data_IF_206055254389
#
_entry.id   IF_206055254389
#
_cell.length_a   1.000
_cell.length_b   1.000
_cell.length_c   1.000
_cell.angle_alpha   90.00
_cell.angle_beta   90.00
_cell.angle_gamma   90.00
#
_symmetry.space_group_name_H-M   'P 1'
#
loop_
_entity.id
_entity.type
_entity.pdbx_description
1 polymer ?
#
# COMPACT_ATOMS: atom_id res chain seq x y z
N UNK A 1 -1.08 39.44 55.87
CA UNK A 1 0.05 41.07 54.66
C UNK A 1 1.21 39.94 54.31
N UNK A 2 1.23 40.11 53.08
CA UNK A 2 2.69 39.48 52.48
C UNK A 2 2.44 37.80 51.99
N UNK A 3 1.84 37.37 50.75
CA UNK A 3 2.00 37.14 49.45
C UNK A 3 2.53 36.04 49.07
N UNK A 4 1.65 35.20 48.20
CA UNK A 4 2.19 34.01 47.69
C UNK A 4 3.50 34.16 46.80
N UNK A 5 4.14 32.72 46.38
CA UNK A 5 5.28 33.26 45.50
C UNK A 5 4.80 31.57 45.22
N UNK A 6 4.24 31.58 43.72
CA UNK A 6 4.00 30.42 42.79
C UNK A 6 4.84 30.72 41.76
N UNK A 7 5.67 29.88 41.62
CA UNK A 7 7.20 29.65 40.90
C UNK A 7 6.74 28.92 39.29
N UNK A 8 6.10 29.88 38.41
CA UNK A 8 6.22 29.82 37.41
C UNK A 8 7.08 29.32 36.58
N UNK A 9 7.36 28.01 36.37
CA UNK A 9 8.63 27.48 35.31
C UNK A 9 8.20 27.68 33.74
N UNK A 10 8.48 28.91 33.44
CA UNK A 10 8.21 29.15 31.64
C UNK A 10 9.01 28.07 31.16
N UNK A 11 9.40 27.46 30.66
CA UNK A 11 10.52 26.91 29.16
C UNK A 11 10.51 27.59 28.26
N UNK A 12 11.71 28.38 28.38
CA UNK A 12 11.85 29.05 27.28
C UNK A 12 12.19 27.92 25.97
N UNK A 13 11.60 27.60 25.49
CA UNK A 13 12.06 27.03 24.03
C UNK A 13 12.50 28.07 23.25
N UNK A 14 13.95 28.31 23.09
CA UNK A 14 14.26 28.81 22.25
C UNK A 14 14.24 28.09 20.91
N UNK A 15 13.30 28.43 19.78
CA UNK A 15 13.14 28.22 18.40
C UNK A 15 14.78 28.23 17.65
N UNK A 16 15.65 27.71 17.51
CA UNK A 16 16.92 27.63 16.85
C UNK A 16 16.78 27.78 15.34
N UNK A 17 16.41 29.46 15.11
CA UNK A 17 16.47 29.50 13.55
C UNK A 17 17.40 29.15 12.81
N UNK A 18 18.01 28.13 11.98
CA UNK A 18 19.66 28.35 11.95
C UNK A 18 19.49 29.60 10.49
N UNK A 19 20.50 30.24 10.97
CA UNK A 19 20.49 31.09 9.49
C UNK A 19 20.49 30.84 8.28
N UNK A 20 18.89 31.57 8.05
CA UNK A 20 18.96 30.99 6.40
C UNK A 20 20.44 31.96 5.89
N UNK A 21 21.33 31.04 4.99
CA UNK A 21 21.96 32.06 4.00
C UNK A 21 21.22 32.40 2.52
N UNK A 22 21.86 33.45 2.58
CA UNK A 22 21.29 34.30 1.67
C UNK A 22 21.09 33.42 0.10
N UNK A 23 22.24 32.41 0.09
CA UNK A 23 22.14 31.55 -0.94
C UNK A 23 22.15 30.33 -0.65
N UNK A 24 21.93 29.26 -2.21
CA UNK A 24 21.91 28.11 -1.58
C UNK A 24 23.30 27.37 -1.09
N UNK A 25 23.94 26.05 -0.29
CA UNK A 25 24.58 25.67 0.27
C UNK A 25 25.13 25.47 -1.43
N UNK A 26 26.75 26.03 -1.50
CA UNK A 26 27.71 25.36 -2.63
C UNK A 26 28.18 24.14 -2.49
N UNK A 27 28.00 23.09 -2.65
CA UNK A 27 28.77 22.14 -2.09
C UNK A 27 29.87 22.50 -2.79
N UNK A 28 31.19 21.35 -1.85
CA UNK A 28 32.15 21.12 -2.19
C UNK A 28 33.22 20.50 -3.00
N UNK A 29 32.13 20.85 -4.35
CA UNK A 29 32.45 19.05 -5.05
C UNK A 29 32.83 20.23 -6.62
N UNK A 30 33.91 20.03 -7.50
CA UNK A 30 34.33 20.53 -8.67
C UNK A 30 33.31 20.58 -9.98
N UNK A 31 32.10 19.79 -9.82
CA UNK A 31 31.09 19.07 -11.03
C UNK A 31 29.96 20.05 -10.52
N UNK A 32 29.60 20.52 -11.45
CA UNK A 32 27.93 20.72 -11.42
C UNK A 32 26.62 19.39 -12.31
N UNK A 33 26.08 18.76 -11.10
CA UNK A 33 25.16 18.14 -11.64
C UNK A 33 24.74 18.55 -13.01
N UNK A 34 24.59 17.56 -14.07
CA UNK A 34 23.85 17.99 -15.76
C UNK A 34 22.56 17.39 -15.41
N UNK A 35 21.95 17.39 -16.46
CA UNK A 35 20.52 17.18 -16.76
C UNK A 35 20.57 15.45 -16.89
N UNK A 36 21.16 15.22 -17.56
CA UNK A 36 21.14 14.18 -18.18
C UNK A 36 21.93 12.81 -17.02
N UNK A 37 22.53 13.63 -16.14
CA UNK A 37 23.29 12.65 -14.40
C UNK A 37 21.64 12.35 -13.95
N UNK A 38 21.29 14.33 -13.72
CA UNK A 38 20.07 13.94 -12.94
C UNK A 38 18.48 13.31 -12.92
N UNK A 39 17.89 13.29 -14.72
CA UNK A 39 16.93 12.89 -14.88
C UNK A 39 16.89 11.68 -16.05
N UNK A 40 18.31 12.00 -16.92
CA UNK A 40 17.63 10.62 -18.06
C UNK A 40 18.15 9.57 -17.22
N UNK A 41 19.72 9.41 -16.61
CA UNK A 41 20.37 8.58 -16.21
C UNK A 41 20.03 8.06 -14.93
N UNK A 42 19.68 9.46 -13.98
CA UNK A 42 19.35 8.88 -12.89
C UNK A 42 20.41 8.72 -11.59
N UNK A 43 21.68 8.82 -12.35
CA UNK A 43 22.97 8.59 -12.04
C UNK A 43 23.05 8.45 -9.80
N UNK A 44 22.74 9.57 -9.43
CA UNK A 44 22.23 9.84 -8.03
C UNK A 44 20.56 9.63 -7.91
N UNK A 45 20.29 8.37 -7.47
CA UNK A 45 19.05 8.04 -7.04
C UNK A 45 19.17 7.36 -5.22
N UNK A 46 18.50 7.55 -4.41
CA UNK A 46 18.10 7.10 -3.00
C UNK A 46 17.43 5.86 -3.74
N UNK A 47 18.10 4.68 -2.74
CA UNK A 47 17.72 3.41 -2.14
C UNK A 47 16.86 3.45 -0.99
N UNK A 48 16.09 2.81 -0.95
CA UNK A 48 15.46 2.84 0.05
C UNK A 48 14.74 1.24 0.31
N UNK A 49 14.76 0.81 1.40
CA UNK A 49 14.32 -0.39 2.03
C UNK A 49 13.11 -0.27 2.24
N UNK A 50 12.09 -1.12 2.18
CA UNK A 50 10.90 -1.26 3.05
C UNK A 50 10.91 -2.42 4.03
N UNK A 51 10.46 -2.51 5.16
CA UNK A 51 10.67 -3.20 6.54
C UNK A 51 8.89 -3.40 6.92
N UNK A 52 8.60 -4.09 7.41
CA UNK A 52 6.93 -4.81 7.70
C UNK A 52 7.73 -5.19 9.20
N UNK A 53 7.41 -4.37 9.94
CA UNK A 53 7.23 -4.56 11.66
C UNK A 53 6.59 -5.94 12.01
N UNK A 54 7.34 -6.92 13.03
CA UNK A 54 6.53 -8.62 13.09
C UNK A 54 6.34 -8.30 14.76
N UNK A 55 5.26 -8.99 14.99
CA UNK A 55 5.57 -8.85 16.62
C UNK A 55 5.98 -10.42 16.61
N UNK A 56 7.25 -10.14 17.51
CA UNK A 56 8.06 -11.13 17.86
C UNK A 56 8.79 -11.49 19.56
N UNK A 57 9.20 -12.76 19.49
CA UNK A 57 9.54 -12.83 20.97
C UNK A 57 10.63 -12.12 21.72
N UNK A 58 11.32 -11.36 20.87
CA UNK A 58 12.25 -10.24 20.91
C UNK A 58 11.81 -9.06 20.26
N UNK A 59 11.78 -7.87 20.53
CA UNK A 59 11.66 -6.61 20.39
C UNK A 59 12.83 -6.32 18.85
N UNK A 60 12.32 -5.61 18.10
CA UNK A 60 12.98 -4.77 16.49
C UNK A 60 13.19 -6.23 15.56
N UNK A 61 12.14 -6.53 15.53
CA UNK A 61 12.26 -7.60 14.62
C UNK A 61 11.15 -7.33 13.38
N UNK A 62 11.71 -6.96 12.00
CA UNK A 62 10.96 -7.43 10.79
C UNK A 62 11.66 -8.19 9.97
N UNK A 63 10.69 -7.83 8.21
CA UNK A 63 10.66 -8.27 7.73
C UNK A 63 11.37 -7.47 6.02
N UNK A 64 12.10 -7.95 5.65
CA UNK A 64 12.17 -7.00 4.64
C UNK A 64 12.79 -8.12 3.35
N UNK A 65 12.29 -7.51 2.04
CA UNK A 65 12.56 -8.58 0.59
C UNK A 65 14.11 -7.90 0.21
N UNK A 66 14.44 -9.05 -0.47
CA UNK A 66 16.05 -8.87 -0.94
C UNK A 66 15.26 -8.48 -2.42
N UNK A 67 16.70 -8.12 -3.54
CA UNK A 67 16.25 -8.27 -4.67
C UNK A 67 15.86 -9.69 -5.87
N UNK A 68 16.07 -10.39 -5.00
CA UNK A 68 16.02 -11.95 -5.97
C UNK A 68 14.57 -12.49 -5.01
N UNK A 69 13.39 -11.27 -4.81
CA UNK A 69 12.44 -11.75 -3.82
C UNK A 69 12.41 -12.48 -2.76
N UNK A 70 13.46 -12.76 -1.89
CA UNK A 70 13.48 -13.60 -0.87
C UNK A 70 13.00 -12.95 0.17
N UNK A 71 11.93 -12.96 0.94
CA UNK A 71 11.75 -12.70 2.50
C UNK A 71 12.63 -13.00 3.55
N UNK A 72 13.27 -12.11 4.22
CA UNK A 72 14.05 -12.29 4.85
C UNK A 72 13.93 -11.73 6.63
N UNK A 73 13.21 -12.40 7.66
CA UNK A 73 13.50 -12.01 9.15
C UNK A 73 14.82 -11.47 9.37
N UNK A 74 14.60 -10.15 9.91
CA UNK A 74 15.75 -9.73 10.70
C UNK A 74 15.86 -9.15 12.38
N UNK A 75 16.49 -9.53 12.87
CA UNK A 75 16.56 -8.97 14.16
C UNK A 75 17.44 -7.53 14.29
N UNK A 76 16.79 -6.61 14.76
CA UNK A 76 17.98 -4.71 14.55
C UNK A 76 18.71 -5.20 15.83
N UNK A 77 18.18 -5.71 16.92
CA UNK A 77 19.39 -5.36 17.93
C UNK A 77 20.12 -6.74 17.82
N UNK A 78 20.17 -8.05 17.59
CA UNK A 78 21.02 -9.05 17.55
C UNK A 78 21.91 -9.36 16.29
N UNK A 79 21.29 -8.36 15.23
CA UNK A 79 21.79 -8.45 14.25
C UNK A 79 21.33 -10.04 13.38
N UNK A 80 20.77 -10.81 13.55
CA UNK A 80 20.28 -12.25 13.18
C UNK A 80 19.44 -12.70 12.10
N UNK A 81 19.50 -13.21 11.28
CA UNK A 81 18.48 -13.18 10.41
C UNK A 81 17.59 -14.87 10.12
N UNK A 82 16.70 -15.17 9.42
CA UNK A 82 16.33 -16.50 8.80
C UNK A 82 15.23 -15.89 7.44
N UNK A 83 15.48 -16.83 7.01
CA UNK A 83 14.48 -16.77 5.70
C UNK A 83 13.52 -17.11 6.10
N UNK A 84 12.42 -16.17 5.73
CA UNK A 84 11.09 -16.60 5.85
C UNK A 84 10.85 -17.24 4.70
N UNK A 85 10.83 -17.06 3.30
CA UNK A 85 10.28 -17.45 1.79
C UNK A 85 11.71 -17.26 1.19
N UNK A 86 12.08 -18.77 0.45
CA UNK A 86 12.73 -18.37 -0.18
C UNK A 86 12.54 -17.99 -1.76
N UNK A 87 13.36 -17.67 -2.53
CA UNK A 87 13.06 -16.38 -4.08
C UNK A 87 12.20 -18.06 -5.38
N UNK A 88 12.67 -19.15 -4.39
CA UNK A 88 12.35 -20.10 -5.12
C UNK A 88 10.40 -20.56 -5.22
N UNK A 89 10.29 -19.71 -3.81
CA UNK A 89 8.83 -19.86 -3.45
C UNK A 89 7.86 -18.63 -3.93
N UNK A 90 8.19 -17.89 -4.13
CA UNK A 90 8.39 -16.64 -4.66
C UNK A 90 7.21 -16.33 -5.59
N UNK A 91 6.07 -15.98 -6.20
CA UNK A 91 5.14 -16.75 -7.21
C UNK A 91 5.92 -15.81 -8.45
N UNK A 92 5.09 -16.10 -9.39
CA UNK A 92 5.78 -15.05 -10.67
C UNK A 92 5.09 -14.03 -10.84
N UNK A 93 5.39 -12.66 -11.39
CA UNK A 93 4.58 -11.70 -11.60
C UNK A 93 4.50 -11.39 -10.69
N UNK A 94 4.72 -11.17 -9.21
CA UNK A 94 4.37 -10.90 -7.76
C UNK A 94 5.00 -9.41 -7.63
N UNK A 95 4.18 -8.50 -7.31
CA UNK A 95 3.98 -6.83 -7.11
C UNK A 95 4.31 -6.50 -5.94
N UNK A 96 3.63 -7.31 -4.88
CA UNK A 96 3.38 -6.90 -3.81
C UNK A 96 3.11 -8.33 -2.63
N UNK A 97 3.70 -8.14 -1.21
CA UNK A 97 2.98 -8.98 0.13
C UNK A 97 2.84 -8.48 1.22
N UNK A 98 1.66 -9.44 1.66
CA UNK A 98 1.04 -9.45 2.58
C UNK A 98 1.54 -10.48 3.62
N UNK A 99 1.80 -9.88 4.82
CA UNK A 99 2.61 -11.32 5.88
C UNK A 99 1.24 -11.40 6.70
N UNK A 100 0.75 -12.78 7.12
CA UNK A 100 0.34 -13.24 7.97
C UNK A 100 0.43 -12.69 9.47
N UNK A 101 -0.34 -12.26 10.07
CA UNK A 101 0.36 -12.04 11.54
C UNK A 101 0.63 -12.92 12.60
N UNK A 102 0.75 -13.62 12.25
CA UNK A 102 1.25 -15.08 13.06
C UNK A 102 2.30 -15.90 12.39
N UNK A 103 2.74 -15.17 10.98
CA UNK A 103 4.36 -15.82 9.81
C UNK A 103 4.10 -16.89 9.49
N UNK A 104 2.26 -17.64 9.23
CA UNK A 104 2.14 -18.61 9.12
C UNK A 104 2.00 -19.04 7.40
N UNK A 105 1.75 -17.63 6.91
CA UNK A 105 0.90 -17.66 5.35
C UNK A 105 1.45 -16.15 5.08
N UNK A 106 1.86 -16.05 3.91
CA UNK A 106 2.10 -15.16 3.40
C UNK A 106 0.65 -14.93 2.10
N UNK A 107 0.33 -13.95 1.69
CA UNK A 107 -0.58 -13.39 1.05
C UNK A 107 0.10 -12.43 -0.51
N UNK A 108 0.10 -12.71 -1.62
CA UNK A 108 1.30 -12.28 -2.48
C UNK A 108 0.12 -11.59 -3.46
N UNK A 109 -0.08 -10.45 -4.23
CA UNK A 109 -0.63 -9.49 -5.37
C UNK A 109 0.56 -10.00 -6.48
N UNK A 110 -0.36 -10.81 -7.73
CA UNK A 110 0.14 -10.92 -8.78
C UNK A 110 -0.51 -10.42 -9.79
N UNK A 111 0.14 -10.54 -11.09
CA UNK A 111 -1.01 -9.50 -12.09
C UNK A 111 -1.23 -8.25 -11.77
N UNK A 112 0.02 -7.68 -11.41
CA UNK A 112 -0.77 -6.19 -11.28
C UNK A 112 -1.55 -5.22 -12.14
N UNK A 113 -2.24 -4.75 -12.09
CA UNK A 113 -2.66 -3.49 -13.34
C UNK A 113 -3.26 -2.20 -12.15
N UNK A 114 -2.51 -1.18 -12.97
CA UNK A 114 -2.41 0.47 -12.51
C UNK A 114 -4.37 0.98 -12.70
N UNK A 115 -4.91 0.89 -11.40
CA UNK A 115 -5.87 1.96 -11.38
C UNK A 115 -5.56 3.64 -11.41
N UNK A 116 -5.60 4.20 -10.18
CA UNK A 116 -5.41 5.22 -9.75
C UNK A 116 -3.90 5.34 -8.80
N UNK A 117 -3.38 6.47 -8.01
CA UNK A 117 -2.28 6.67 -7.39
C UNK A 117 -1.95 5.81 -6.60
N UNK A 118 -2.55 5.11 -5.95
CA UNK A 118 -2.54 3.89 -5.24
C UNK A 118 -2.60 2.70 -5.17
N UNK A 119 -4.34 2.76 -5.58
CA UNK A 119 -5.07 1.67 -6.43
C UNK A 119 -4.37 0.93 -7.41
N UNK A 120 -4.89 -0.34 -7.45
CA UNK A 120 -4.54 -1.05 -8.46
C UNK A 120 -5.35 -2.47 -8.42
N UNK A 121 -5.46 -3.40 -9.57
CA UNK A 121 -5.88 -4.71 -9.34
C UNK A 121 -5.24 -5.79 -9.15
N UNK A 122 -5.37 -6.84 -8.92
CA UNK A 122 -4.74 -7.95 -8.72
C UNK A 122 -5.27 -9.29 -8.54
N UNK A 123 -4.38 -10.79 -8.74
CA UNK A 123 -4.83 -11.85 -8.63
C UNK A 123 -4.21 -11.86 -7.18
N UNK A 124 -4.56 -12.81 -6.23
CA UNK A 124 -4.28 -12.75 -4.71
C UNK A 124 -4.02 -14.16 -4.73
N UNK A 125 -3.04 -14.41 -4.05
CA UNK A 125 -2.04 -16.34 -3.37
C UNK A 125 -1.87 -16.44 -2.32
N UNK A 126 -2.53 -17.06 -1.58
CA UNK A 126 -2.16 -17.39 -0.39
C UNK A 126 -0.76 -18.54 0.02
N UNK A 127 0.42 -18.17 0.11
CA UNK A 127 1.28 -19.01 0.50
C UNK A 127 1.69 -19.47 1.92
N UNK A 128 0.83 -20.94 2.15
CA UNK A 128 1.31 -21.39 3.40
C UNK A 128 2.47 -21.91 3.67
N UNK A 129 3.03 -21.26 4.75
CA UNK A 129 4.77 -21.43 4.85
C UNK A 129 4.92 -23.09 5.49
N UNK A 130 4.25 -24.05 5.97
CA UNK A 130 4.13 -24.83 6.37
C UNK A 130 4.39 -25.88 5.57
N UNK A 131 3.61 -26.14 4.52
CA UNK A 131 3.38 -27.00 3.71
C UNK A 131 3.67 -26.65 2.27
N UNK A 132 4.29 -25.32 2.38
CA UNK A 132 4.94 -24.69 0.94
C UNK A 132 3.42 -24.75 -0.40
N UNK A 133 2.66 -24.86 0.25
CA UNK A 133 1.22 -24.36 -1.16
C UNK A 133 0.76 -23.34 -1.72
N UNK A 134 0.70 -23.43 -2.53
CA UNK A 134 0.37 -21.85 -2.91
C UNK A 134 -1.17 -22.00 -3.93
N UNK A 135 -2.13 -21.41 -3.11
CA UNK A 135 -3.40 -21.40 -3.37
C UNK A 135 -3.95 -20.26 -3.94
N UNK A 136 -5.15 -19.95 -4.83
CA UNK A 136 -5.82 -18.41 -5.21
C UNK A 136 -6.85 -18.15 -3.53
N UNK A 137 -6.77 -17.21 -3.53
CA UNK A 137 -7.81 -16.38 -2.87
C UNK A 137 -9.04 -16.45 -3.36
N UNK A 138 -8.97 -15.97 -4.09
CA UNK A 138 -10.71 -16.76 -4.74
C UNK A 138 -10.17 -17.53 -6.17
N UNK A 139 -11.19 -18.89 -6.10
CA UNK A 139 -10.80 -19.45 -7.60
C UNK A 139 -11.20 -18.82 -9.15
N UNK A 140 -11.85 -18.22 -9.02
CA UNK A 140 -12.17 -17.23 -10.36
C UNK A 140 -11.95 -15.53 -10.23
N UNK A 141 -10.93 -15.67 -9.63
CA UNK A 141 -9.90 -14.41 -9.74
C UNK A 141 -9.53 -14.16 -10.80
N UNK A 142 -9.34 -12.94 -11.71
CA UNK A 142 -8.80 -12.63 -13.01
C UNK A 142 -8.29 -10.61 -12.85
N UNK A 143 -7.42 -10.95 -11.93
CA UNK A 143 -6.87 -9.63 -12.12
C UNK A 143 -7.95 -8.49 -11.81
N UNK A 144 -8.51 -8.37 -10.76
CA UNK A 144 -9.91 -7.93 -10.36
C UNK A 144 -10.27 -7.87 -9.26
N UNK A 145 -9.38 -8.37 -8.33
CA UNK A 145 -9.34 -8.10 -6.97
C UNK A 145 -9.10 -6.61 -6.60
N UNK A 146 -9.69 -5.81 -6.05
CA UNK A 146 -8.76 -4.42 -5.89
C UNK A 146 -8.31 -3.74 -4.60
N UNK A 147 -8.64 -4.68 -3.43
CA UNK A 147 -7.38 -4.64 -2.24
C UNK A 147 -7.88 -5.97 -1.29
N UNK A 148 -6.83 -6.44 -0.50
CA UNK A 148 -6.64 -7.79 0.18
C UNK A 148 -6.50 -7.54 1.23
N UNK A 149 -6.31 -7.86 2.65
CA UNK A 149 -5.76 -7.90 3.47
C UNK A 149 -6.44 -8.94 4.40
N UNK A 150 -5.05 -9.18 5.31
CA UNK A 150 -4.91 -9.90 6.67
C UNK A 150 -5.84 -9.45 7.45
N UNK A 151 -6.80 -10.24 8.68
CA UNK A 151 -7.34 -10.10 9.53
C UNK A 151 -5.91 -10.23 10.76
N UNK A 152 -5.93 -9.01 11.87
CA UNK A 152 -5.07 -9.20 12.72
C UNK A 152 -5.10 -10.53 13.85
N UNK A 153 -5.84 -11.18 13.63
CA UNK A 153 -5.67 -12.51 14.46
C UNK A 153 -7.03 -13.22 13.36
N UNK A 154 -6.45 -14.77 13.82
CA UNK A 154 -7.61 -15.83 12.98
C UNK A 154 -6.73 -16.02 11.53
N UNK A 155 -7.27 -16.84 10.96
CA UNK A 155 -7.01 -17.04 9.39
C UNK A 155 -8.14 -16.35 8.68
N UNK A 156 -8.24 -15.17 8.24
CA UNK A 156 -9.43 -14.54 7.84
C UNK A 156 -8.50 -13.43 6.71
N UNK A 157 -9.43 -13.16 5.88
CA UNK A 157 -9.07 -12.26 5.01
C UNK A 157 -10.00 -11.28 4.26
N UNK A 158 -9.89 -9.78 4.74
CA UNK A 158 -11.03 -9.33 3.64
C UNK A 158 -10.33 -8.44 2.16
N UNK A 159 -11.43 -9.00 1.26
CA UNK A 159 -11.10 -8.46 -0.22
C UNK A 159 -11.71 -7.83 -0.41
N UNK A 160 -11.65 -6.93 -1.38
CA UNK A 160 -12.75 -5.78 -2.38
C UNK A 160 -12.69 -6.37 -3.88
N UNK A 161 -13.74 -6.96 -4.63
CA UNK A 161 -13.79 -7.22 -5.72
C UNK A 161 -15.27 -7.06 -6.50
N UNK A 162 -15.13 -5.94 -7.42
CA UNK A 162 -16.02 -5.57 -8.56
C UNK A 162 -16.95 -4.96 -7.18
N UNK A 163 -16.52 -3.85 -6.51
CA UNK A 163 -16.81 -2.79 -5.54
C UNK A 163 -18.02 -3.68 -4.40
N UNK A 164 -17.58 -4.87 -4.12
CA UNK A 164 -18.27 -5.58 -3.07
C UNK A 164 -17.01 -5.77 -1.84
N UNK A 165 -17.83 -6.13 -0.58
CA UNK A 165 -16.81 -6.66 0.34
C UNK A 165 -16.83 -8.10 0.35
N UNK A 166 -15.97 -8.70 0.48
CA UNK A 166 -15.83 -10.59 0.93
C UNK A 166 -14.69 -10.35 1.83
N UNK A 167 -15.26 -11.50 2.74
CA UNK A 167 -14.57 -12.15 3.53
C UNK A 167 -14.09 -13.72 3.07
N UNK A 168 -12.73 -13.97 3.11
CA UNK A 168 -12.30 -15.82 2.91
C UNK A 168 -11.78 -15.69 4.59
N UNK A 169 -12.05 -16.85 5.09
CA UNK A 169 -12.45 -17.60 6.33
C UNK A 169 -12.04 -18.91 6.17
N UNK A 170 -10.30 -19.34 6.78
CA UNK A 170 -10.05 -20.68 6.57
C UNK A 170 -10.34 -21.71 4.89
N UNK A 171 -10.65 -20.89 3.96
CA UNK A 171 -11.03 -21.89 2.63
C UNK A 171 -12.33 -21.21 1.53
N UNK A 172 -12.96 -20.56 2.99
CA UNK A 172 -14.53 -20.60 2.39
C UNK A 172 -14.49 -18.67 2.14
N UNK A 173 -15.27 -18.64 1.51
CA UNK A 173 -15.71 -17.25 0.70
C UNK A 173 -17.05 -16.81 1.24
N UNK A 174 -17.21 -15.68 1.85
CA UNK A 174 -18.50 -15.44 2.16
C UNK A 174 -18.40 -13.83 1.49
N UNK A 175 -19.10 -13.45 0.88
CA UNK A 175 -19.98 -12.12 0.14
C UNK A 175 -20.71 -11.48 1.18
N UNK A 176 -20.36 -10.15 1.80
CA UNK A 176 -20.78 -9.34 2.93
C UNK A 176 -21.69 -8.26 1.98
N UNK A 177 -21.25 -7.95 1.05
CA UNK A 177 -22.41 -6.43 0.07
C UNK A 177 -22.42 -6.81 -1.25
N UNK A 178 -23.65 -6.43 -1.37
CA UNK A 178 -24.38 -7.17 -3.03
C UNK A 178 -24.61 -5.73 -3.74
N UNK A 179 -24.26 -4.74 -3.52
CA UNK A 179 -24.57 -3.27 -4.17
C UNK A 179 -23.63 -2.43 -5.07
N UNK A 180 -21.88 -3.36 -4.49
CA UNK A 180 -21.07 -2.68 -5.23
C UNK A 180 -21.18 -2.75 -6.92
N UNK A 181 -20.52 -1.15 -7.80
CA UNK A 181 -20.92 -1.55 -8.87
C UNK A 181 -20.34 0.24 -9.55
N UNK A 182 -20.49 0.23 -10.74
CA UNK A 182 -21.11 2.04 -11.21
C UNK A 182 -20.67 2.84 -10.12
N UNK A 183 -20.82 3.38 -9.25
CA UNK A 183 -21.16 4.73 -8.47
C UNK A 183 -21.20 3.99 -7.21
N UNK A 184 -21.07 2.66 -6.59
CA UNK A 184 -21.18 2.26 -5.54
C UNK A 184 -20.10 1.20 -4.82
N UNK A 185 -18.83 2.23 -4.08
CA UNK A 185 -18.07 1.11 -3.36
C UNK A 185 -17.78 1.19 -2.07
N UNK A 186 -17.50 -0.50 -1.55
CA UNK A 186 -17.57 -0.66 -0.55
C UNK A 186 -16.07 -1.40 -0.22
N UNK A 187 -15.39 -0.67 0.59
CA UNK A 187 -14.43 -1.11 1.75
C UNK A 187 -13.35 -0.30 0.63
N UNK A 188 -12.93 0.50 -0.10
CA UNK A 188 -12.31 0.86 -1.62
C UNK A 188 -12.51 2.52 -1.82
N UNK A 189 -11.86 3.17 -1.68
CA UNK A 189 -12.38 4.65 -1.64
C UNK A 189 -12.18 4.96 -3.21
N UNK A 190 -13.33 5.99 -3.60
CA UNK A 190 -13.21 6.29 -4.73
C UNK A 190 -12.18 7.62 -5.05
N UNK A 191 -12.15 7.89 -6.33
CA UNK A 191 -10.87 8.72 -6.94
C UNK A 191 -10.60 9.75 -5.93
N UNK A 192 -11.21 10.71 -5.70
CA UNK A 192 -11.35 12.17 -4.40
C UNK A 192 -11.04 11.16 -3.22
N UNK A 193 -11.56 10.17 -2.66
CA UNK A 193 -10.60 9.77 -1.56
C UNK A 193 -9.78 9.18 -1.33
N UNK A 194 -9.48 8.34 -2.45
CA UNK A 194 -7.92 7.82 -2.77
C UNK A 194 -6.92 9.29 -2.87
N UNK A 195 -7.11 9.99 -3.26
CA UNK A 195 -6.35 11.34 -3.99
C UNK A 195 -5.63 12.26 -3.14
N UNK A 196 -6.96 12.37 -2.45
CA UNK A 196 -7.57 14.20 -1.36
C UNK A 196 -7.41 13.75 -0.12
N UNK A 197 -8.21 12.53 0.40
CA UNK A 197 -8.60 12.75 1.79
C UNK A 197 -7.64 11.66 2.16
N UNK A 198 -7.54 10.44 1.81
CA UNK A 198 -6.70 9.11 2.42
C UNK A 198 -5.77 8.56 2.00
N UNK A 199 -4.94 8.91 0.86
CA UNK A 199 -3.74 8.41 0.28
C UNK A 199 -3.76 7.03 0.23
N UNK A 200 -4.51 6.21 0.11
CA UNK A 200 -4.43 5.24 0.70
C UNK A 200 -5.66 3.95 -0.64
N UNK A 201 -5.28 3.35 -0.77
CA UNK A 201 -6.13 2.37 -1.71
C UNK A 201 -7.48 1.53 -1.40
N UNK A 202 -7.45 1.76 -0.01
CA UNK A 202 -8.29 0.91 0.71
C UNK A 202 -8.87 1.63 1.93
N UNK A 203 -10.86 1.60 2.23
CA UNK A 203 -11.37 1.87 3.28
C UNK A 203 -11.93 1.00 4.10
N UNK A 204 -11.09 0.07 4.75
CA UNK A 204 -11.75 -1.18 5.35
C UNK A 204 -10.74 -1.20 6.46
N UNK A 205 -10.94 -1.75 7.38
CA UNK A 205 -10.09 -1.55 9.00
C UNK A 205 -10.84 -2.59 9.38
N UNK A 206 -9.65 -3.76 10.29
CA UNK A 206 -9.58 -4.64 10.93
C UNK A 206 -10.20 -4.23 12.67
N UNK A 207 -10.46 -4.56 13.51
CA UNK A 207 -10.71 -4.51 14.69
C UNK A 207 -9.43 -5.14 15.25
N UNK A 208 -8.77 -4.44 16.42
CA UNK A 208 -7.49 -5.12 16.77
C UNK A 208 -7.53 -6.64 16.98
N UNK A 209 -8.96 -6.90 17.61
CA UNK A 209 -9.15 -8.49 17.96
C UNK A 209 -9.73 -9.54 17.02
N UNK A 210 -9.83 -8.90 15.52
CA UNK A 210 -10.28 -9.28 14.14
C UNK A 210 -11.77 -9.85 14.57
N UNK A 211 -12.12 -9.37 15.28
CA UNK A 211 -13.58 -9.93 15.57
C UNK A 211 -14.50 -8.88 14.33
N UNK A 212 -14.50 -7.27 14.19
CA UNK A 212 -15.29 -7.18 13.46
C UNK A 212 -14.41 -6.46 12.11
N UNK A 213 -15.00 -5.87 11.30
CA UNK A 213 -14.35 -5.17 10.05
C UNK A 213 -15.59 -3.79 10.00
N UNK A 214 -14.54 -2.75 10.07
CA UNK A 214 -15.56 -1.43 9.97
C UNK A 214 -14.79 -1.40 8.00
N UNK A 215 -15.88 -0.83 7.28
CA UNK A 215 -15.86 -0.13 6.01
C UNK A 215 -16.80 1.08 5.84
N UNK A 216 -15.95 1.84 4.67
CA UNK A 216 -16.72 2.95 4.34
C UNK A 216 -17.11 2.13 2.82
N UNK A 217 -18.74 2.76 2.88
CA UNK A 217 -19.64 2.54 1.63
C UNK A 217 -19.66 4.24 1.36
N UNK A 218 -19.50 4.40 -0.01
CA UNK A 218 -19.59 5.69 -0.79
C UNK A 218 -20.68 5.49 -1.58
N UNK A 219 -21.43 6.37 -2.33
CA UNK A 219 -22.27 6.79 -3.55
C UNK A 219 -22.40 7.44 -4.14
N UNK A 220 -21.74 7.86 -5.52
CA UNK A 220 -21.21 8.58 -6.50
C UNK A 220 -22.58 8.94 -7.29
N UNK A 221 -24.06 8.41 -7.10
CA UNK A 221 -25.37 8.88 -7.92
C UNK A 221 -25.23 9.82 -8.22
N UNK A 222 -24.86 10.79 -7.27
CA UNK A 222 -25.52 12.11 -7.40
C UNK A 222 -24.37 13.14 -7.92
N UNK A 223 -23.22 12.69 -8.17
CA UNK A 223 -21.79 13.33 -8.54
C UNK A 223 -21.82 13.51 -10.13
N UNK A 224 -21.60 14.42 -10.09
CA UNK A 224 -21.37 14.82 -11.80
C UNK A 224 -19.86 14.07 -12.47
N UNK A 225 -19.85 13.17 -13.20
CA UNK A 225 -19.28 12.64 -13.74
C UNK A 225 -18.37 13.65 -14.63
N UNK A 226 -17.02 13.48 -14.46
CA UNK A 226 -15.93 14.38 -15.44
C UNK A 226 -15.21 13.21 -16.74
N UNK A 227 -15.44 13.90 -18.08
CA UNK A 227 -14.55 12.85 -19.12
C UNK A 227 -13.19 13.82 -19.13
N UNK A 228 -12.19 12.88 -19.27
CA UNK A 228 -10.93 13.28 -19.34
C UNK A 228 -10.89 12.98 -20.91
N UNK A 229 -10.48 13.54 -21.92
CA UNK A 229 -10.34 13.30 -23.14
C UNK A 229 -8.38 12.77 -23.39
N UNK A 230 -8.67 11.61 -23.65
CA UNK A 230 -7.10 10.94 -24.23
C UNK A 230 -7.11 11.03 -25.91
N UNK A 231 -6.42 11.71 -26.31
CA UNK A 231 -5.68 12.16 -27.79
C UNK A 231 -4.52 11.21 -28.13
N UNK A 232 -3.55 9.98 -27.35
CA UNK A 232 -2.32 9.39 -28.04
C UNK A 232 -3.11 8.50 -27.88
N UNK A 233 -3.30 7.40 -26.68
CA UNK A 233 -3.40 6.25 -26.14
C UNK A 233 -2.22 5.03 -26.58
N UNK A 234 -1.05 5.74 -26.76
CA UNK A 234 0.12 4.93 -27.13
C UNK A 234 0.34 4.03 -28.81
N UNK A 235 -0.40 5.39 -29.18
CA UNK A 235 -0.62 5.65 -30.76
C UNK A 235 0.55 6.51 -31.04
N UNK A 236 1.43 6.16 -32.33
CA UNK A 236 2.22 6.90 -33.05
C UNK A 236 1.08 8.48 -33.74
N UNK A 237 0.56 8.04 -33.94
CA UNK A 237 -0.54 9.04 -34.90
C UNK A 237 -1.63 9.33 -33.94
N UNK A 238 -2.11 10.20 -33.31
CA UNK A 238 -3.36 10.19 -32.67
C UNK A 238 -4.55 10.08 -33.54
N UNK A 239 -5.59 9.46 -33.09
CA UNK A 239 -7.17 9.44 -33.54
C UNK A 239 -7.63 11.10 -33.78
N UNK A 240 -8.21 10.74 -35.02
CA UNK A 240 -8.71 12.47 -35.53
C UNK A 240 -9.68 13.13 -34.10
N UNK A 241 -10.39 11.99 -33.27
CA UNK A 241 -11.08 12.66 -31.89
C UNK A 241 -11.11 11.70 -30.80
N UNK A 242 -10.44 12.50 -29.52
CA UNK A 242 -9.63 11.75 -28.55
C UNK A 242 -10.68 10.94 -28.06
N UNK A 243 -10.08 9.79 -27.45
CA UNK A 243 -10.89 8.54 -26.59
C UNK A 243 -11.29 8.97 -25.09
N UNK A 244 -12.71 9.07 -24.55
CA UNK A 244 -13.17 9.53 -23.61
C UNK A 244 -13.02 8.37 -22.52
N UNK A 245 -11.99 8.90 -21.99
CA UNK A 245 -12.52 7.80 -20.31
C UNK A 245 -13.19 8.89 -19.46
N UNK A 246 -14.66 8.42 -19.47
CA UNK A 246 -15.23 8.77 -17.79
C UNK A 246 -14.89 8.72 -16.74
N UNK A 247 -14.61 9.17 -15.64
CA UNK A 247 -14.16 8.92 -14.44
C UNK A 247 -15.02 8.12 -13.89
N UNK A 248 -16.25 7.71 -14.53
CA UNK A 248 -17.08 6.44 -13.79
C UNK A 248 -15.91 4.94 -14.25
N UNK A 249 -14.35 5.28 -13.68
CA UNK A 249 -13.36 3.95 -13.64
C UNK A 249 -13.94 3.51 -12.09
N UNK A 250 -15.50 2.54 -12.56
CA UNK A 250 -15.59 1.36 -11.79
C UNK A 250 -15.61 -0.04 -12.23
#
# INVERSE_FOLDING_TARGET
MKIASLLLLAGLCLAVDPPRKPFPPRGGGSKLLTYNETVTRRVISPTTTFVDWIPGEEDGQYVFQENDGTLIIQNIATNRSETLVGADKVPENSYSYYIKPDLSAVLWATNYKKQYRHSFFADYHILDLESGSLTPLDNDQNGDIQYAAWSPKGNVIAYVRNNNLYLWKNGEVTQITEDGGPNTFNGVPDWVYEEEIFGTPFALWFSPDGEYVAYMRTDETGVPTYTIPYYMDNQKFGPPYPRELGASLS
#
